data_IF_466352219608
#
_entry.id   IF_466352219608
#
_cell.length_a   1.000
_cell.length_b   1.000
_cell.length_c   1.000
_cell.angle_alpha   90.00
_cell.angle_beta   90.00
_cell.angle_gamma   90.00
#
_symmetry.space_group_name_H-M   'P 1'
#
loop_
_entity.id
_entity.type
_entity.pdbx_description
1 polymer ?
#
# COMPACT_ATOMS: atom_id res chain seq x y z
N UNK A 1 0.33 -16.46 -6.85
CA UNK A 1 1.36 -15.73 -6.60
C UNK A 1 2.39 -16.12 -4.72
N UNK A 2 3.27 -15.15 -5.37
CA UNK A 2 4.75 -15.42 -4.58
C UNK A 2 3.78 -15.15 -2.53
N UNK A 3 2.69 -14.98 -2.60
CA UNK A 3 2.22 -14.76 -1.09
C UNK A 3 1.28 -15.46 -0.72
N UNK A 4 0.73 -16.52 -1.43
CA UNK A 4 -0.38 -17.24 -1.46
C UNK A 4 -0.04 -17.81 0.19
N UNK A 5 -1.24 -18.20 0.65
CA UNK A 5 -0.94 -18.93 2.04
C UNK A 5 -1.33 -17.85 3.15
N UNK A 6 -0.97 -16.76 3.26
CA UNK A 6 -0.70 -15.52 3.63
C UNK A 6 -1.82 -14.40 3.59
N UNK A 7 -2.07 -13.64 5.02
CA UNK A 7 -3.11 -12.47 4.45
C UNK A 7 -2.25 -11.22 3.92
N UNK A 8 -2.33 -10.89 2.88
CA UNK A 8 -1.65 -9.56 2.12
C UNK A 8 -2.53 -8.10 2.30
N UNK A 9 -1.92 -7.28 3.19
CA UNK A 9 -2.19 -5.72 3.21
C UNK A 9 -1.46 -4.79 2.17
N UNK A 10 -2.63 -4.53 1.56
CA UNK A 10 -1.62 -4.10 -0.19
C UNK A 10 -1.93 -2.89 0.05
N UNK A 11 -1.20 -1.59 -0.15
CA UNK A 11 -1.06 -0.12 0.11
C UNK A 11 -0.45 0.47 -1.17
N UNK A 12 -1.34 1.09 -2.32
CA UNK A 12 -0.82 2.28 -3.19
C UNK A 12 -0.85 3.41 -2.60
N UNK A 13 0.31 3.90 -3.32
CA UNK A 13 0.39 5.42 -2.84
C UNK A 13 1.16 6.02 -4.19
N UNK A 14 0.81 7.60 -4.13
CA UNK A 14 0.71 8.18 -5.53
C UNK A 14 2.59 8.20 -5.41
N UNK A 15 3.08 8.84 -4.74
CA UNK A 15 4.82 9.02 -4.46
C UNK A 15 5.92 8.80 -3.43
N UNK A 16 6.83 8.11 -3.74
CA UNK A 16 7.99 8.07 -2.03
C UNK A 16 7.61 9.94 -1.73
N UNK A 17 8.45 9.65 -0.98
CA UNK A 17 9.21 11.18 -0.33
C UNK A 17 8.34 12.27 -0.10
N UNK A 18 6.74 12.06 -0.23
CA UNK A 18 5.81 12.96 0.06
C UNK A 18 5.10 12.76 1.08
N UNK A 19 4.75 14.14 2.03
CA UNK A 19 4.40 14.03 3.10
C UNK A 19 3.17 12.68 3.44
N UNK A 20 2.64 12.69 2.93
CA UNK A 20 0.90 12.01 3.22
C UNK A 20 1.07 11.31 3.01
N UNK A 21 2.51 10.50 2.19
CA UNK A 21 2.63 9.18 2.04
C UNK A 21 3.21 8.49 3.01
N UNK A 22 4.53 9.89 2.97
CA UNK A 22 5.93 9.07 4.60
C UNK A 22 4.94 8.86 5.69
N UNK A 23 3.38 9.79 6.12
CA UNK A 23 3.09 10.04 7.10
C UNK A 23 2.39 8.44 7.51
N UNK A 24 1.30 7.99 6.45
CA UNK A 24 1.15 6.37 5.96
C UNK A 24 2.03 5.27 6.34
N UNK A 25 3.03 5.41 5.71
CA UNK A 25 3.80 4.58 5.97
C UNK A 25 4.76 4.41 6.95
N UNK A 26 5.33 5.07 7.64
CA UNK A 26 5.86 5.13 8.79
C UNK A 26 4.34 4.90 9.70
N UNK A 27 3.46 5.17 9.69
CA UNK A 27 2.51 4.66 10.69
C UNK A 27 2.29 3.20 10.60
N UNK A 28 2.19 2.88 9.62
CA UNK A 28 2.56 1.28 9.04
C UNK A 28 3.72 0.58 10.09
N UNK A 29 4.71 1.29 9.90
CA UNK A 29 6.16 0.94 9.77
C UNK A 29 6.24 0.90 11.70
N UNK A 30 5.58 1.68 12.69
CA UNK A 30 5.68 1.55 13.67
C UNK A 30 5.12 1.02 14.63
N UNK A 31 3.66 0.10 13.73
CA UNK A 31 2.65 -0.65 14.33
C UNK A 31 2.81 -1.72 13.19
N UNK A 32 4.35 -2.64 13.14
CA UNK A 32 4.20 -3.56 11.87
C UNK A 32 3.47 -4.96 12.92
N UNK A 33 4.23 -4.78 14.10
CA UNK A 33 3.51 -6.23 14.99
C UNK A 33 2.68 -6.45 14.94
N UNK A 34 1.27 -5.39 14.86
CA UNK A 34 0.08 -5.53 14.82
C UNK A 34 -0.92 -6.35 13.60
N UNK A 35 0.27 -6.40 12.34
CA UNK A 35 0.07 -6.62 11.00
C UNK A 35 0.84 -8.35 11.27
N UNK A 36 2.12 -8.28 11.76
CA UNK A 36 2.40 -9.83 11.69
C UNK A 36 1.79 -10.54 12.91
N UNK A 37 1.27 -10.29 13.85
CA UNK A 37 0.58 -11.18 15.06
C UNK A 37 -1.23 -11.04 13.92
N UNK A 38 -1.80 -10.51 12.60
CA UNK A 38 -2.87 -11.26 12.47
C UNK A 38 -2.14 -11.86 11.28
N UNK A 39 -1.40 -12.26 11.12
CA UNK A 39 -0.71 -13.09 9.33
C UNK A 39 -0.76 -12.42 8.50
N UNK A 40 -0.25 -11.12 8.77
CA UNK A 40 -0.57 -10.14 7.48
C UNK A 40 0.90 -9.79 7.03
N UNK A 41 1.33 -10.18 5.89
CA UNK A 41 2.05 -9.55 4.84
C UNK A 41 2.14 -8.18 4.79
N UNK A 42 2.62 -6.73 4.85
CA UNK A 42 2.39 -6.03 4.27
C UNK A 42 3.10 -5.49 2.87
N UNK A 43 2.47 -5.10 2.25
CA UNK A 43 3.42 -4.25 0.96
C UNK A 43 2.49 -2.74 0.38
N UNK A 44 4.01 -2.36 0.39
CA UNK A 44 3.40 -0.78 -0.55
C UNK A 44 3.91 -0.90 -1.88
N UNK A 45 3.17 -0.57 -2.82
CA UNK A 45 3.56 -0.20 -4.17
C UNK A 45 2.84 1.27 -4.78
N UNK A 46 4.12 1.57 -5.51
CA UNK A 46 3.61 3.15 -6.12
C UNK A 46 4.65 3.15 -7.70
N UNK A 47 4.12 3.69 -8.78
CA UNK A 47 4.84 3.57 -9.75
C UNK A 47 6.39 4.32 -9.71
N UNK A 48 6.90 4.83 -8.46
CA UNK A 48 8.44 5.26 -8.33
C UNK A 48 9.44 3.83 -9.11
N UNK A 49 10.18 4.32 -9.59
CA UNK A 49 11.40 3.56 -9.45
C UNK A 49 11.78 2.04 -8.77
N UNK A 50 12.33 1.56 -8.99
CA UNK A 50 12.65 0.35 -7.99
C UNK A 50 14.24 0.57 -7.27
N UNK A 51 14.45 2.19 -7.54
CA UNK A 51 15.91 2.69 -7.21
C UNK A 51 15.24 3.22 -6.60
N UNK A 52 14.16 4.07 -6.46
CA UNK A 52 13.81 5.59 -5.67
C UNK A 52 13.11 4.56 -4.25
N UNK A 53 12.34 3.47 -5.19
CA UNK A 53 11.74 3.12 -3.58
C UNK A 53 12.66 2.27 -2.66
N UNK A 54 14.14 2.18 -3.05
CA UNK A 54 14.99 1.36 -2.26
C UNK A 54 15.84 2.53 -1.68
N UNK A 55 15.98 3.87 -1.72
CA UNK A 55 16.33 4.46 -1.46
C UNK A 55 15.13 5.37 -0.08
N UNK A 56 14.09 5.47 -0.86
CA UNK A 56 12.85 5.52 0.48
C UNK A 56 12.83 4.73 1.40
N UNK A 57 12.70 3.06 0.97
CA UNK A 57 12.52 1.84 2.07
C UNK A 57 13.78 2.47 3.27
N UNK A 58 15.31 2.92 2.88
CA UNK A 58 16.37 2.73 3.79
C UNK A 58 16.00 4.16 4.11
N UNK A 59 15.93 5.60 3.86
CA UNK A 59 15.59 6.60 4.59
C UNK A 59 14.50 6.24 5.62
N UNK A 60 13.54 5.66 5.52
CA UNK A 60 12.56 5.80 6.59
C UNK A 60 12.94 4.67 7.93
N UNK A 61 13.67 4.01 7.14
CA UNK A 61 14.08 2.30 7.76
C UNK A 61 12.64 1.66 8.05
N UNK A 62 11.77 1.39 6.50
CA UNK A 62 10.53 0.72 6.53
C UNK A 62 10.38 -0.82 6.72
N UNK A 63 10.29 -1.67 7.65
CA UNK A 63 10.47 -2.92 7.51
C UNK A 63 9.41 -3.91 7.02
N UNK A 64 8.69 -3.96 6.18
CA UNK A 64 7.61 -3.84 5.10
C UNK A 64 8.44 -4.14 3.17
N UNK A 65 7.88 -4.87 2.13
CA UNK A 65 8.01 -4.83 1.23
C UNK A 65 7.24 -3.66 0.57
N UNK A 66 8.41 -3.26 -0.31
CA UNK A 66 8.03 -1.78 -0.96
C UNK A 66 8.14 -2.33 -2.73
N UNK A 67 7.37 -2.18 -3.53
CA UNK A 67 7.29 -2.90 -4.85
C UNK A 67 7.21 -1.44 -5.89
N UNK A 68 7.54 -2.00 -7.09
CA UNK A 68 7.91 -0.85 -7.91
C UNK A 68 6.80 -1.13 -9.13
N UNK A 69 5.51 -0.30 -9.19
CA UNK A 69 4.38 -0.93 -10.63
C UNK A 69 4.99 0.46 -11.62
N UNK A 70 6.26 0.61 -12.09
CA UNK A 70 6.60 1.94 -13.01
C UNK A 70 6.37 1.70 -13.88
N UNK A 71 5.46 0.65 -14.71
CA UNK A 71 4.78 0.36 -15.87
C UNK A 71 3.23 0.57 -15.60
N UNK A 72 2.54 0.77 -14.47
CA UNK A 72 0.94 1.12 -13.81
C UNK A 72 0.31 -0.23 -13.80
N UNK A 73 0.67 -1.29 -14.74
CA UNK A 73 0.12 -2.16 -14.74
C UNK A 73 -0.72 -2.90 -13.79
N UNK A 74 -0.61 -2.79 -12.28
CA UNK A 74 -0.84 -3.06 -11.12
C UNK A 74 -1.88 -2.10 -10.77
N UNK A 75 -1.79 -1.27 -10.70
CA UNK A 75 -2.58 0.20 -10.02
C UNK A 75 -3.81 -0.16 -11.09
N UNK A 76 -3.42 0.11 -12.34
CA UNK A 76 -4.33 0.11 -13.68
C UNK A 76 -5.39 -1.34 -13.49
N UNK A 77 -4.79 -2.23 -12.83
CA UNK A 77 -5.56 -3.63 -12.86
C UNK A 77 -6.88 -3.34 -11.62
N UNK A 78 -6.50 -3.02 -10.21
CA UNK A 78 -6.95 -2.64 -9.33
C UNK A 78 -7.89 -1.56 -9.11
N UNK A 79 -7.98 -0.70 -10.28
CA UNK A 79 -8.69 0.35 -10.70
C UNK A 79 -7.93 2.00 -9.63
N UNK A 80 -6.75 1.50 -9.34
CA UNK A 80 -6.26 2.44 -8.41
C UNK A 80 -5.00 3.31 -9.24
N UNK A 81 -5.60 4.41 -10.21
CA UNK A 81 -4.72 5.09 -10.82
C UNK A 81 -5.10 6.39 -11.13
N UNK A 82 -4.75 7.87 -10.87
CA UNK A 82 -4.64 8.88 -10.96
C UNK A 82 -4.67 9.16 -12.28
N UNK A 83 -5.47 9.59 -13.04
CA UNK A 83 -5.75 10.10 -14.21
C UNK A 83 -4.49 11.51 -14.78
N UNK A 84 -4.73 12.30 -13.35
CA UNK A 84 -4.33 13.46 -13.28
C UNK A 84 -3.96 13.92 -11.85
N UNK A 85 -2.77 14.19 -11.09
CA UNK A 85 -2.46 14.29 -9.87
C UNK A 85 -1.71 15.97 -9.95
N UNK A 86 -1.24 16.09 -8.25
CA UNK A 86 -0.31 17.73 -8.62
C UNK A 86 1.12 18.01 -9.55
N UNK A 87 1.19 18.70 -9.85
CA UNK A 87 1.73 19.27 -10.46
C UNK A 87 1.97 18.56 -11.92
N UNK A 88 0.77 18.37 -12.55
CA UNK A 88 0.61 17.77 -13.80
C UNK A 88 1.44 16.41 -14.13
N UNK A 89 1.43 15.67 -12.48
CA UNK A 89 1.80 14.55 -13.05
C UNK A 89 0.82 13.62 -13.37
N UNK A 90 0.72 12.63 -14.06
CA UNK A 90 -0.06 11.83 -14.74
C UNK A 90 0.29 10.08 -14.44
N UNK A 91 -1.03 9.36 -14.18
CA UNK A 91 -0.79 8.09 -14.28
C UNK A 91 -0.38 7.67 -12.62
N UNK A 92 -0.42 8.31 -11.42
CA UNK A 92 0.45 7.79 -10.44
C UNK A 92 -0.79 6.75 -9.62
N UNK A 93 -0.17 6.12 -8.95
CA UNK A 93 -1.31 5.11 -8.49
C UNK A 93 -2.08 6.12 -7.11
N UNK A 94 -3.49 5.59 -6.85
CA UNK A 94 -4.35 5.99 -6.17
C UNK A 94 -4.34 5.39 -4.54
N UNK A 95 -3.88 6.62 -3.80
CA UNK A 95 -4.31 6.46 -2.41
C UNK A 95 -5.30 5.27 -1.85
N UNK A 96 -4.60 3.88 -1.90
CA UNK A 96 -5.58 3.08 -1.58
C UNK A 96 -5.15 1.54 -0.73
N UNK A 97 -5.56 0.74 -0.26
CA UNK A 97 -5.39 -0.17 0.52
C UNK A 97 -6.55 -1.60 0.48
N UNK A 98 -5.78 -2.58 -0.07
CA UNK A 98 -6.50 -3.87 -0.21
C UNK A 98 -6.12 -4.91 1.14
N UNK A 99 -7.34 -5.69 1.81
CA UNK A 99 -7.01 -7.05 2.14
C UNK A 99 -6.94 -7.84 1.33
N UNK A 100 -6.08 -8.98 1.25
CA UNK A 100 -6.48 -10.39 0.49
C UNK A 100 -5.96 -11.35 1.46
N UNK A 101 -6.97 -12.53 1.45
CA UNK A 101 -6.53 -13.51 2.72
C UNK A 101 -5.77 -14.31 2.02
N UNK A 102 -5.87 -15.62 2.54
CA UNK A 102 -4.75 -16.72 2.19
C UNK A 102 -5.16 -17.27 1.53
N UNK A 103 -6.17 -17.13 0.78
CA UNK A 103 -7.27 -18.17 -0.51
C UNK A 103 -6.37 -16.71 -1.74
N UNK A 104 -6.68 -16.09 -1.91
CA UNK A 104 -6.75 -14.59 -2.68
C UNK A 104 -7.56 -14.16 -2.65
N UNK A 105 -8.10 -14.17 -1.71
CA UNK A 105 -9.79 -13.45 -2.14
C UNK A 105 -9.80 -11.97 -1.60
N UNK A 106 -9.78 -10.66 -1.99
CA UNK A 106 -10.18 -9.47 -2.01
C UNK A 106 -11.16 -9.39 -0.35
N UNK A 107 -11.20 -8.80 0.47
CA UNK A 107 -12.02 -9.07 1.61
C UNK A 107 -12.33 -7.54 2.29
N UNK A 108 -11.37 -6.96 1.49
CA UNK A 108 -11.48 -5.26 1.65
C UNK A 108 -11.12 -4.53 0.94
N UNK A 109 -11.64 -3.58 0.06
CA UNK A 109 -10.90 -2.12 -0.65
C UNK A 109 -11.62 -0.92 -0.05
N UNK A 110 -10.52 -0.32 -0.17
CA UNK A 110 -10.96 1.43 -0.15
C UNK A 110 -9.62 1.75 -1.18
N UNK A 111 -10.49 2.24 -1.81
CA UNK A 111 -9.80 3.57 -3.08
C UNK A 111 -9.66 5.36 -2.44
N UNK A 112 -9.34 5.79 -2.19
CA UNK A 112 -9.11 7.34 -2.11
C UNK A 112 -9.23 8.35 -2.85
N UNK A 113 -10.51 8.73 -3.55
CA UNK A 113 -10.58 9.41 -4.68
C UNK A 113 -9.09 10.98 -4.10
N UNK A 114 -8.95 11.65 -2.44
CA UNK A 114 -8.27 12.30 -2.57
C UNK A 114 -7.36 11.70 -1.69
N UNK A 115 -6.17 11.99 -2.28
CA UNK A 115 -4.84 11.93 -1.98
C UNK A 115 -4.33 11.88 -0.56
N UNK A 116 -4.73 13.30 -0.38
CA UNK A 116 -4.24 14.33 1.32
C UNK A 116 -4.94 13.28 2.44
N UNK A 117 -6.03 11.93 1.96
CA UNK A 117 -6.31 11.77 3.00
C UNK A 117 -5.76 10.28 3.71
N UNK A 118 -5.56 9.78 4.39
CA UNK A 118 -4.83 8.01 4.72
C UNK A 118 -6.10 7.20 5.25
N UNK A 119 -5.63 6.07 4.29
CA UNK A 119 -6.95 5.05 4.15
C UNK A 119 -7.18 4.72 6.27
N UNK A 120 -8.65 3.96 6.29
CA UNK A 120 -8.85 3.58 7.60
C UNK A 120 -8.12 2.31 8.12
N UNK A 121 -7.36 2.89 8.59
CA UNK A 121 -6.54 1.52 9.56
C UNK A 121 -7.06 0.86 10.67
N UNK A 122 -8.26 1.72 10.72
CA UNK A 122 -9.28 1.22 11.97
C UNK A 122 -9.91 -0.16 11.46
N UNK A 123 -10.48 0.09 10.26
CA UNK A 123 -11.00 -1.02 9.56
C UNK A 123 -10.65 -2.08 8.90
N UNK A 124 -9.51 -1.44 8.69
CA UNK A 124 -8.12 -2.65 8.14
C UNK A 124 -8.39 -3.75 9.16
N UNK A 125 -7.56 -3.52 10.10
CA UNK A 125 -7.40 -3.84 11.52
C UNK A 125 -8.57 -5.16 11.87
N UNK A 126 -9.81 -4.34 11.91
CA UNK A 126 -10.82 -5.47 12.28
C UNK A 126 -10.89 -6.27 11.40
N UNK A 127 -10.86 -6.10 9.55
CA UNK A 127 -11.06 -7.19 8.72
C UNK A 127 -9.90 -8.12 9.27
N UNK A 128 -8.69 -7.58 9.27
CA UNK A 128 -7.63 -8.96 9.30
C UNK A 128 -7.97 -9.51 10.74
N UNK A 129 -8.08 -8.99 11.81
CA UNK A 129 -8.43 -9.70 13.00
C UNK A 129 -9.49 -10.64 12.44
N UNK A 130 -10.77 -10.56 11.39
CA UNK A 130 -11.52 -11.21 11.33
C UNK A 130 -11.31 -12.52 10.50
N UNK A 131 -10.23 -12.40 10.19
CA UNK A 131 -9.60 -14.05 8.58
C UNK A 131 -8.89 -14.48 10.08
N UNK A 132 -8.70 -14.23 11.02
CA UNK A 132 -7.67 -15.70 11.91
C UNK A 132 -8.48 -16.40 12.78
#
# INVERSE_FOLDING_TARGET
SDFKGHNVLLLFFPQAFTRVCTKELCSVRDNIGLYNNADAIVIGISVDSVFTLAKYKEAQAYNFILLSDFNKEVSSAYGSLYENWILDMKGVSKRSAFVIDKKGIVRYAEVLEVAGEEPNFGNIETVLKNLN
#
